data_IF_571781843518
#
_entry.id   IF_571781843518
#
_cell.length_a   1.000
_cell.length_b   1.000
_cell.length_c   1.000
_cell.angle_alpha   90.00
_cell.angle_beta   90.00
_cell.angle_gamma   90.00
#
_symmetry.space_group_name_H-M   'P 1'
#
loop_
_entity.id
_entity.type
_entity.pdbx_description
1 polymer ?
#
# COMPACT_ATOMS: atom_id res chain seq x y z
N UNK A 1 -1.10 -9.24 -20.78
CA UNK A 1 -1.65 -7.72 -21.42
C UNK A 1 -2.18 -7.11 -20.64
N UNK A 2 -3.65 -7.45 -20.44
CA UNK A 2 -4.72 -6.86 -19.20
C UNK A 2 -4.18 -6.55 -17.95
N UNK A 3 -3.15 -7.28 -17.40
CA UNK A 3 -2.02 -6.75 -15.71
C UNK A 3 -1.37 -5.33 -16.34
N UNK A 4 -0.55 -5.39 -17.49
CA UNK A 4 0.34 -4.05 -17.71
C UNK A 4 -0.92 -3.29 -18.00
N UNK A 5 -2.00 -3.20 -18.58
CA UNK A 5 -1.91 -1.80 -18.65
C UNK A 5 -2.94 -1.24 -17.91
N UNK A 6 -3.28 -2.05 -16.57
CA UNK A 6 -3.56 -1.71 -15.07
C UNK A 6 -2.75 -0.83 -14.30
N UNK A 7 -1.91 -1.78 -14.24
CA UNK A 7 -0.52 -0.91 -13.63
C UNK A 7 0.06 0.47 -14.61
N UNK A 8 -0.03 0.41 -15.71
CA UNK A 8 0.18 1.51 -15.99
C UNK A 8 -0.54 2.41 -16.29
N UNK A 9 -2.12 2.01 -16.14
CA UNK A 9 -3.02 3.72 -16.14
C UNK A 9 -2.78 4.07 -14.47
N UNK A 10 -2.55 2.70 -13.30
CA UNK A 10 -2.30 3.11 -12.19
C UNK A 10 -1.25 3.86 -11.52
N UNK A 11 0.09 3.91 -12.00
CA UNK A 11 0.91 4.74 -12.32
C UNK A 11 0.84 6.21 -13.05
N UNK A 12 0.18 6.13 -14.00
CA UNK A 12 -0.27 7.88 -14.40
C UNK A 12 -1.14 8.39 -13.50
N UNK A 13 -2.15 7.62 -12.88
CA UNK A 13 -3.09 8.11 -11.46
C UNK A 13 -2.09 8.84 -10.60
N UNK A 14 -1.67 7.59 -10.25
CA UNK A 14 -0.68 8.16 -9.04
C UNK A 14 0.31 9.33 -9.32
N UNK A 15 1.26 9.09 -10.27
CA UNK A 15 2.00 10.79 -11.16
C UNK A 15 1.32 11.76 -11.16
N UNK A 16 -0.19 11.92 -11.43
CA UNK A 16 -0.65 12.44 -11.68
C UNK A 16 -1.30 13.27 -10.22
N UNK A 17 -2.09 12.75 -9.81
CA UNK A 17 -2.23 12.79 -8.08
C UNK A 17 -1.33 13.47 -6.96
N UNK A 18 -0.02 12.89 -7.53
CA UNK A 18 1.33 13.82 -6.45
C UNK A 18 1.74 14.55 -7.24
N UNK A 19 1.49 15.22 -8.43
CA UNK A 19 2.16 16.63 -9.01
C UNK A 19 0.83 17.37 -8.97
N UNK A 20 -0.38 16.80 -8.69
CA UNK A 20 -1.37 17.90 -8.53
C UNK A 20 -1.32 18.37 -6.96
N UNK A 21 -0.57 17.41 -6.05
CA UNK A 21 -0.84 17.39 -4.65
C UNK A 21 1.15 18.23 -4.43
N UNK A 22 2.14 18.82 -5.12
CA UNK A 22 3.19 18.75 -4.98
C UNK A 22 4.07 19.94 -4.27
N UNK A 23 3.09 21.01 -4.51
CA UNK A 23 2.97 22.14 -3.31
C UNK A 23 3.05 21.65 -1.69
N UNK A 24 1.80 21.04 -1.25
CA UNK A 24 1.85 19.91 -0.28
C UNK A 24 3.31 19.14 0.38
N UNK A 25 3.76 18.53 -0.75
CA UNK A 25 4.91 17.91 -0.70
C UNK A 25 6.44 19.15 -0.15
N UNK A 26 6.38 19.79 -1.17
CA UNK A 26 7.09 21.16 -0.52
C UNK A 26 7.49 21.66 0.52
N UNK A 27 5.98 21.43 1.25
CA UNK A 27 5.97 22.42 2.37
C UNK A 27 6.63 21.71 3.70
N UNK A 28 6.85 19.78 3.05
CA UNK A 28 7.07 19.36 4.46
C UNK A 28 8.85 19.76 4.70
N UNK A 29 8.71 19.35 6.30
CA UNK A 29 10.24 19.54 6.53
C UNK A 29 10.96 18.28 6.32
N UNK A 30 12.26 18.48 6.17
CA UNK A 30 12.72 17.31 6.24
C UNK A 30 12.55 16.36 6.89
N UNK A 31 12.13 16.14 8.14
CA UNK A 31 11.61 14.92 9.66
C UNK A 31 10.23 14.36 8.89
N UNK A 32 9.25 15.16 8.19
CA UNK A 32 7.89 15.27 7.82
C UNK A 32 7.87 14.16 6.28
N UNK A 33 9.43 14.82 5.98
CA UNK A 33 9.51 13.66 5.02
C UNK A 33 10.33 12.21 5.04
N UNK A 34 10.94 12.12 5.96
CA UNK A 34 11.33 11.00 6.22
C UNK A 34 10.47 10.07 7.03
N UNK A 35 9.23 10.92 7.83
CA UNK A 35 8.48 10.48 8.32
C UNK A 35 7.63 9.43 7.56
N UNK A 36 7.04 10.46 6.45
CA UNK A 36 6.13 9.86 5.63
C UNK A 36 6.42 8.98 4.84
N UNK A 37 8.18 8.91 4.26
CA UNK A 37 8.81 7.85 3.23
C UNK A 37 9.40 6.79 4.41
N UNK A 38 9.46 6.84 5.83
CA UNK A 38 9.83 5.99 6.56
C UNK A 38 8.34 4.97 7.05
N UNK A 39 7.14 5.52 7.27
CA UNK A 39 6.10 4.93 7.26
C UNK A 39 5.82 4.27 6.51
N UNK A 40 5.62 4.75 4.74
CA UNK A 40 5.46 4.16 3.63
C UNK A 40 6.42 2.67 3.59
N UNK A 41 7.62 2.84 4.01
CA UNK A 41 8.58 1.73 3.93
C UNK A 41 8.07 0.57 5.12
N UNK A 42 7.65 0.88 5.73
CA UNK A 42 7.15 0.04 7.28
C UNK A 42 6.29 -0.47 6.49
N UNK A 43 4.81 0.37 5.95
CA UNK A 43 3.86 -0.34 5.32
C UNK A 43 3.57 -1.35 5.09
N UNK A 44 4.49 -1.09 3.56
CA UNK A 44 4.74 -1.98 2.89
C UNK A 44 5.11 -3.34 2.53
N UNK A 45 6.59 -3.22 3.82
CA UNK A 45 7.01 -4.74 4.01
C UNK A 45 6.13 -5.82 5.03
N UNK A 46 5.55 -5.05 5.96
CA UNK A 46 3.99 -5.30 6.29
C UNK A 46 3.26 -5.89 5.69
N UNK A 47 2.65 -5.08 4.58
CA UNK A 47 1.53 -6.07 3.83
C UNK A 47 2.55 -7.12 3.07
N UNK A 48 3.66 -6.82 2.37
CA UNK A 48 4.39 -8.26 1.59
C UNK A 48 4.98 -9.38 2.59
N UNK A 49 4.68 -9.43 3.75
CA UNK A 49 5.13 -10.01 4.72
C UNK A 49 3.75 -10.95 4.97
N UNK A 50 2.64 -10.21 5.16
CA UNK A 50 1.45 -10.81 5.16
C UNK A 50 0.61 -11.55 4.04
N UNK A 51 1.22 -10.66 2.71
CA UNK A 51 0.97 -11.79 1.62
C UNK A 51 1.79 -12.53 1.04
N UNK A 52 3.16 -12.93 1.15
CA UNK A 52 4.04 -13.73 1.10
C UNK A 52 3.95 -14.90 1.95
N UNK A 53 3.76 -14.86 3.77
CA UNK A 53 3.57 -15.40 4.63
C UNK A 53 2.02 -16.35 4.10
N UNK A 54 1.38 -15.68 3.76
CA UNK A 54 -0.04 -15.87 3.59
C UNK A 54 -0.39 -16.73 2.17
N UNK A 55 0.88 -16.61 1.22
CA UNK A 55 0.48 -17.35 -0.08
C UNK A 55 0.86 -19.00 0.40
N UNK A 56 2.03 -18.67 1.63
CA UNK A 56 2.50 -20.54 1.73
C UNK A 56 1.60 -21.10 2.61
N UNK A 57 0.84 -20.40 3.12
CA UNK A 57 -0.57 -20.64 4.10
C UNK A 57 -1.58 -21.54 2.95
N UNK A 58 -1.87 -20.44 2.03
CA UNK A 58 -3.03 -20.86 0.97
C UNK A 58 -2.53 -21.96 0.02
N UNK A 59 -1.21 -22.21 -0.27
CA UNK A 59 -0.67 -23.66 -1.06
C UNK A 59 -0.90 -24.63 -0.18
N UNK A 60 -0.82 -23.98 1.12
CA UNK A 60 -1.08 -26.34 2.01
C UNK A 60 -2.37 -26.35 1.88
N UNK A 61 -3.58 -25.52 1.37
CA UNK A 61 -5.04 -25.38 1.07
C UNK A 61 -4.79 -26.17 0.06
N UNK A 62 -5.48 -27.70 -0.26
CA UNK A 62 -5.63 -28.41 -1.29
C UNK A 62 -7.39 -28.21 -1.91
N UNK A 63 -7.46 -27.42 -1.89
CA UNK A 63 -9.42 -26.85 -2.04
C UNK A 63 -8.66 -25.98 -2.77
N UNK A 64 -9.08 -26.06 -3.88
CA UNK A 64 -8.62 -24.50 -5.01
C UNK A 64 -9.07 -23.51 -4.59
N UNK A 65 -11.08 -23.54 -4.56
CA UNK A 65 -11.80 -22.33 -4.57
C UNK A 65 -11.46 -21.94 -2.98
N UNK A 66 -11.30 -22.63 -2.22
CA UNK A 66 -10.96 -21.51 -0.79
C UNK A 66 -9.74 -21.42 -0.57
N UNK A 67 -8.46 -21.92 -1.11
CA UNK A 67 -7.34 -20.89 -1.30
C UNK A 67 -7.41 -19.47 -1.65
N UNK A 68 -7.97 -19.49 -3.37
CA UNK A 68 -8.19 -18.77 -3.64
C UNK A 68 -9.05 -17.52 -3.10
N UNK A 69 -10.16 -18.13 -2.08
CA UNK A 69 -10.67 -16.80 -1.37
C UNK A 69 -9.52 -16.48 -0.15
N UNK A 70 -9.16 -17.09 0.81
CA UNK A 70 -8.18 -17.30 1.65
C UNK A 70 -7.04 -16.00 1.40
N UNK A 71 -6.27 -16.56 -0.12
CA UNK A 71 -5.84 -15.21 -0.56
C UNK A 71 -6.35 -14.01 -0.40
N UNK A 72 -7.16 -13.46 -1.26
CA UNK A 72 -7.81 -12.27 -1.20
C UNK A 72 -8.16 -11.61 0.21
N UNK A 73 -8.38 -12.74 0.52
CA UNK A 73 -8.84 -12.18 2.37
C UNK A 73 -7.48 -11.63 2.87
N UNK A 74 -6.03 -12.25 2.63
CA UNK A 74 -4.99 -12.48 3.08
C UNK A 74 -4.35 -10.69 2.62
N UNK A 75 -4.53 -10.61 1.19
CA UNK A 75 -4.54 -9.43 0.58
C UNK A 75 -4.79 -8.20 1.40
N UNK A 76 -6.18 -8.60 1.56
CA UNK A 76 -6.62 -7.57 2.24
C UNK A 76 -6.82 -7.10 3.44
N UNK A 77 -6.34 -8.11 4.42
CA UNK A 77 -5.63 -7.98 5.50
C UNK A 77 -4.38 -6.77 5.40
N UNK A 78 -3.29 -6.94 4.45
CA UNK A 78 -1.83 -6.58 4.26
C UNK A 78 -2.42 -5.29 4.12
N UNK A 79 -2.99 -5.16 3.03
CA UNK A 79 -3.86 -3.35 2.59
C UNK A 79 -4.28 -2.78 3.84
N UNK A 80 -5.54 -3.67 4.68
CA UNK A 80 -5.66 -2.97 5.60
C UNK A 80 -4.62 -2.39 7.02
N UNK A 81 -3.79 -3.69 7.41
CA UNK A 81 -2.59 -3.16 7.59
C UNK A 81 -1.57 -2.01 7.43
N UNK A 82 -1.65 -1.70 6.41
CA UNK A 82 -0.54 -0.86 5.69
C UNK A 82 -1.55 0.44 5.58
N UNK A 83 -2.71 0.24 5.37
CA UNK A 83 -3.36 1.51 5.50
C UNK A 83 -3.18 1.84 6.61
N UNK A 84 -3.57 1.24 7.90
CA UNK A 84 -3.38 1.58 9.23
C UNK A 84 -2.44 2.45 9.35
N UNK A 85 -1.08 1.75 9.11
CA UNK A 85 0.08 2.22 10.03
C UNK A 85 0.59 3.39 8.78
N UNK A 86 -0.03 3.72 7.71
CA UNK A 86 0.17 4.90 7.02
C UNK A 86 -0.39 6.23 7.54
N UNK A 87 -1.84 5.48 8.23
CA UNK A 87 -2.75 6.59 8.45
C UNK A 87 -2.01 6.95 10.02
N UNK A 88 -1.17 6.38 10.59
CA UNK A 88 -0.45 6.49 12.29
C UNK A 88 1.08 6.98 11.73
N UNK A 89 1.27 7.31 10.71
CA UNK A 89 3.19 7.49 10.16
C UNK A 89 2.78 8.85 9.29
N UNK A 90 1.85 8.59 8.36
CA UNK A 90 1.93 9.98 7.87
C UNK A 90 1.70 11.68 8.79
N UNK A 91 2.31 12.46 8.25
CA UNK A 91 2.32 13.96 8.68
C UNK A 91 0.82 14.46 8.67
N UNK A 92 0.69 14.84 9.05
CA UNK A 92 -1.11 15.72 9.46
C UNK A 92 -0.87 16.65 7.97
N UNK A 93 -0.41 17.03 7.19
CA UNK A 93 -0.65 17.87 5.93
C UNK A 93 -1.06 16.41 4.79
N UNK A 94 -0.23 15.81 5.08
CA UNK A 94 -0.23 14.40 4.20
C UNK A 94 -1.29 13.07 4.05
N UNK A 95 -2.25 13.61 5.88
CA UNK A 95 -3.28 12.73 6.34
C UNK A 95 -4.30 13.13 5.07
N UNK A 96 -4.67 14.53 4.89
CA UNK A 96 -5.57 15.60 4.31
C UNK A 96 -5.41 14.54 2.30
N UNK A 97 -4.75 13.85 2.01
CA UNK A 97 -4.04 13.18 0.83
C UNK A 97 -5.09 11.87 0.66
N UNK A 98 -4.67 11.56 2.11
CA UNK A 98 -5.10 10.15 1.69
C UNK A 98 -6.38 9.57 2.67
N UNK A 99 -7.06 10.74 3.21
CA UNK A 99 -8.48 10.62 3.28
C UNK A 99 -9.02 11.13 2.01
#
# INVERSE_FOLDING_TARGET
MVGWILSGLLSLFLVVKFYKNREIFKQLSKKEWLQGGGGFLVAWAVAILIIIGGSNFTDAIQIVWLSKIFEVVLILIGLGLAGYILHKTLPEKLKELYS
#
